data_IF_108341295121
#
_entry.id   IF_108341295121
#
_cell.length_a   1.000
_cell.length_b   1.000
_cell.length_c   1.000
_cell.angle_alpha   90.00
_cell.angle_beta   90.00
_cell.angle_gamma   90.00
#
_symmetry.space_group_name_H-M   'P 1'
#
loop_
_entity.id
_entity.type
_entity.pdbx_description
1 polymer ?
#
# COMPACT_ATOMS: atom_id res chain seq x y z
N UNK A 1 -0.44 -13.77 2.60
CA UNK A 1 -1.27 -13.35 2.00
C UNK A 1 -2.30 -14.11 1.46
N UNK A 2 -3.00 -13.68 1.40
CA UNK A 2 -4.84 -14.29 0.95
C UNK A 2 -5.62 -13.48 -0.22
N UNK A 3 -5.51 -14.07 -0.84
CA UNK A 3 -6.60 -13.26 -2.45
C UNK A 3 -7.68 -14.18 -2.25
N UNK A 4 -8.77 -13.23 -2.22
CA UNK A 4 -10.39 -13.84 -2.53
C UNK A 4 -10.86 -13.36 -3.66
N UNK A 5 -11.13 -14.04 -4.46
CA UNK A 5 -12.00 -13.45 -5.89
C UNK A 5 -13.26 -13.78 -5.95
N UNK A 6 -13.84 -12.71 -6.22
CA UNK A 6 -15.14 -12.95 -6.04
C UNK A 6 -15.75 -12.68 -8.01
N UNK A 7 -16.36 -13.35 -8.43
CA UNK A 7 -16.85 -13.19 -10.09
C UNK A 7 -18.06 -12.27 -9.87
N UNK A 8 -17.90 -11.25 -10.23
CA UNK A 8 -19.82 -10.16 -10.23
C UNK A 8 -20.44 -10.87 -12.01
N UNK A 9 -21.45 -9.88 -12.07
CA UNK A 9 -21.73 -9.94 -13.22
C UNK A 9 -21.40 -9.28 -14.37
N UNK A 10 -21.29 -9.12 -15.44
CA UNK A 10 -20.72 -8.84 -16.55
C UNK A 10 -18.69 -8.05 -16.56
N UNK A 11 -18.54 -9.32 -16.08
CA UNK A 11 -16.97 -9.53 -16.17
C UNK A 11 -16.32 -8.77 -15.18
N UNK A 12 -16.49 -8.20 -14.42
CA UNK A 12 -16.69 -7.57 -12.87
C UNK A 12 -16.24 -8.47 -12.01
N UNK A 13 -14.82 -8.35 -11.69
CA UNK A 13 -13.77 -8.95 -10.84
C UNK A 13 -13.84 -8.41 -9.31
N UNK A 14 -14.59 -8.66 -8.50
CA UNK A 14 -14.15 -7.86 -6.91
C UNK A 14 -12.88 -8.94 -6.56
N UNK A 15 -11.52 -8.67 -6.70
CA UNK A 15 -10.59 -8.87 -5.45
C UNK A 15 -10.30 -8.71 -4.17
N UNK A 16 -10.74 -9.28 -3.58
CA UNK A 16 -10.14 -8.91 -1.47
C UNK A 16 -8.78 -9.12 -1.49
N UNK A 17 -7.35 -8.76 -1.74
CA UNK A 17 -6.42 -8.45 -0.92
C UNK A 17 -5.97 -8.50 0.49
N UNK A 18 -5.98 -9.36 0.83
CA UNK A 18 -5.05 -9.42 2.68
C UNK A 18 -3.99 -9.82 2.81
N UNK A 19 -3.20 -8.60 2.40
CA UNK A 19 -1.73 -8.41 3.19
C UNK A 19 -1.41 -8.12 4.65
N UNK A 20 -0.25 -9.15 5.01
CA UNK A 20 -0.32 -9.23 6.72
C UNK A 20 0.82 -8.13 7.23
N UNK A 21 0.23 -7.81 8.21
CA UNK A 21 1.08 -6.73 8.93
C UNK A 21 2.81 -6.73 9.20
N UNK A 22 3.05 -7.68 8.86
CA UNK A 22 4.98 -7.53 8.72
C UNK A 22 5.14 -6.77 7.23
N UNK A 23 4.51 -7.44 6.14
CA UNK A 23 4.62 -6.71 4.99
C UNK A 23 4.79 -5.40 5.17
N UNK A 24 3.11 -5.04 6.22
CA UNK A 24 3.08 -3.65 5.67
C UNK A 24 3.93 -2.35 6.69
N UNK A 25 4.52 -3.37 7.63
CA UNK A 25 5.73 -2.76 8.79
C UNK A 25 6.96 -2.56 7.67
N UNK A 26 7.10 -3.47 6.89
CA UNK A 26 8.36 -3.01 5.75
C UNK A 26 8.07 -2.34 4.89
N UNK A 27 6.61 -2.25 4.74
CA UNK A 27 6.63 -1.27 3.48
C UNK A 27 6.57 0.27 4.04
N UNK A 28 6.24 0.33 5.19
CA UNK A 28 5.83 1.71 6.49
C UNK A 28 7.86 2.15 6.40
N UNK A 29 8.65 0.75 6.23
CA UNK A 29 10.29 1.60 6.40
C UNK A 29 10.68 1.86 5.45
N UNK A 30 10.60 1.16 4.11
CA UNK A 30 10.82 1.79 3.31
C UNK A 30 10.38 2.81 2.43
N UNK A 31 8.98 3.38 2.53
CA UNK A 31 8.06 4.45 2.14
C UNK A 31 8.79 5.78 3.23
N UNK A 32 9.38 5.86 4.55
CA UNK A 32 9.73 6.65 5.15
C UNK A 32 11.15 7.19 4.80
N UNK A 33 12.04 6.03 4.22
CA UNK A 33 13.41 6.11 3.48
C UNK A 33 12.84 6.91 2.18
N UNK A 34 12.07 6.40 1.10
CA UNK A 34 11.64 7.10 0.22
C UNK A 34 11.03 8.64 0.12
N UNK A 35 10.17 8.71 1.36
CA UNK A 35 9.60 10.44 1.57
C UNK A 35 10.72 11.29 2.41
N UNK A 36 11.59 10.18 3.16
CA UNK A 36 13.17 11.14 3.44
C UNK A 36 13.66 11.56 2.32
N UNK A 37 13.94 11.04 1.23
CA UNK A 37 14.85 11.43 0.12
C UNK A 37 13.96 12.97 -0.89
N UNK A 38 12.42 12.37 -0.57
CA UNK A 38 11.56 13.96 -1.55
C UNK A 38 11.39 14.80 -0.28
N UNK A 39 11.43 14.77 0.67
CA UNK A 39 10.67 15.60 1.64
C UNK A 39 12.20 16.13 2.31
N UNK A 40 11.92 17.96 2.41
CA UNK A 40 12.99 18.44 3.00
C UNK A 40 13.01 18.81 4.51
N UNK A 41 13.61 17.78 5.39
CA UNK A 41 13.23 17.89 6.56
C UNK A 41 14.14 19.02 7.50
N UNK A 42 14.14 20.15 7.65
CA UNK A 42 14.46 20.92 8.19
C UNK A 42 15.78 20.46 9.43
N UNK A 43 17.00 20.89 9.50
CA UNK A 43 18.05 20.65 10.33
C UNK A 43 18.52 18.87 9.69
N UNK A 44 18.23 18.54 8.78
CA UNK A 44 19.05 16.82 8.31
C UNK A 44 19.16 17.45 6.58
N UNK A 45 20.19 16.70 6.63
CA UNK A 45 20.73 16.40 4.73
C UNK A 45 19.70 15.58 4.36
N UNK A 46 19.08 15.94 3.24
CA UNK A 46 18.35 14.96 1.99
C UNK A 46 18.47 13.83 2.26
N UNK A 47 17.39 12.97 2.91
CA UNK A 47 17.65 11.64 2.74
C UNK A 47 18.38 11.36 3.93
N UNK A 48 18.49 11.65 4.93
CA UNK A 48 19.31 11.59 6.17
C UNK A 48 18.44 11.46 7.32
N UNK A 49 17.40 11.90 6.95
CA UNK A 49 16.53 12.28 8.61
C UNK A 49 16.18 10.92 9.04
N UNK A 50 15.93 10.96 10.58
CA UNK A 50 15.11 9.83 10.90
C UNK A 50 14.09 9.60 10.96
N UNK A 51 13.36 8.43 11.04
CA UNK A 51 12.02 7.93 10.79
C UNK A 51 10.90 9.05 12.04
N UNK A 52 11.45 9.22 12.75
CA UNK A 52 10.70 9.73 13.61
C UNK A 52 10.70 11.26 13.20
N UNK A 53 11.40 11.93 12.86
CA UNK A 53 11.56 13.08 12.30
C UNK A 53 10.52 13.49 10.93
N UNK A 54 10.61 12.06 10.18
CA UNK A 54 9.83 12.27 9.13
C UNK A 54 8.20 11.95 9.41
N UNK A 55 7.89 11.30 10.23
CA UNK A 55 6.53 10.94 10.84
C UNK A 55 5.76 12.32 11.15
N UNK A 56 7.23 13.34 12.02
CA UNK A 56 6.25 14.27 12.83
C UNK A 56 6.42 15.62 11.58
N UNK A 57 7.07 15.07 10.73
CA UNK A 57 7.17 16.50 9.51
C UNK A 57 6.08 16.47 8.30
N UNK A 58 5.85 14.92 7.84
CA UNK A 58 5.39 14.95 6.87
C UNK A 58 3.67 14.17 7.71
N UNK A 59 3.93 13.88 8.56
CA UNK A 59 2.35 13.38 9.28
C UNK A 59 2.08 11.58 8.89
N UNK A 60 1.77 10.99 10.03
CA UNK A 60 1.85 9.13 9.94
C UNK A 60 0.40 9.24 9.11
N UNK A 61 -0.48 10.21 8.56
CA UNK A 61 -0.95 10.25 7.43
C UNK A 61 -0.47 9.51 5.94
N UNK A 62 0.16 10.23 5.43
CA UNK A 62 0.87 10.65 4.11
C UNK A 62 2.09 9.36 4.16
N UNK A 63 2.53 9.33 5.19
CA UNK A 63 3.72 7.94 5.21
C UNK A 63 2.69 6.29 5.45
N UNK A 64 1.61 6.09 5.68
CA UNK A 64 0.56 5.57 5.53
C UNK A 64 0.09 5.16 3.71
N UNK A 65 -0.37 6.55 3.85
CA UNK A 65 -0.63 6.45 1.87
C UNK A 65 0.60 6.28 1.19
N UNK A 66 1.85 6.72 1.18
CA UNK A 66 2.73 6.21 0.55
C UNK A 66 3.52 5.05 0.64
N UNK A 67 3.31 4.23 2.14
CA UNK A 67 3.38 3.28 2.20
C UNK A 67 2.20 1.80 1.50
N UNK A 68 1.15 2.15 1.59
CA UNK A 68 -0.42 1.48 0.62
C UNK A 68 -0.12 1.59 -0.82
N UNK A 69 0.26 2.97 -0.93
CA UNK A 69 0.80 2.42 -2.61
C UNK A 69 1.70 1.88 -3.17
N UNK A 70 2.91 1.39 -1.99
CA UNK A 70 3.68 0.65 -2.57
C UNK A 70 3.34 -0.33 -2.48
N UNK A 71 2.21 -1.10 -1.37
CA UNK A 71 1.83 -2.18 -1.00
C UNK A 71 1.06 -2.73 -2.13
N UNK A 72 -0.19 -1.94 -1.94
CA UNK A 72 -1.28 -2.25 -3.33
C UNK A 72 -0.45 -2.32 -4.85
N UNK A 73 0.26 -2.29 -5.27
CA UNK A 73 0.46 -1.54 -6.72
C UNK A 73 0.72 -2.97 -6.58
N UNK A 74 2.45 -3.95 -6.05
CA UNK A 74 2.65 -5.25 -6.06
C UNK A 74 1.56 -6.02 -6.25
N UNK A 75 0.92 -5.95 -4.43
CA UNK A 75 0.21 -6.89 -4.09
C UNK A 75 -1.27 -7.18 -5.42
N UNK A 76 -1.62 -6.19 -6.06
CA UNK A 76 -2.73 -6.32 -6.96
C UNK A 76 -2.27 -6.53 -8.61
N UNK A 77 -0.83 -6.61 -8.35
CA UNK A 77 0.04 -7.22 -9.62
C UNK A 77 -0.01 -8.18 -9.75
N UNK A 78 0.58 -9.25 -8.60
CA UNK A 78 0.83 -10.55 -7.66
C UNK A 78 -1.07 -11.02 -8.03
N UNK A 79 -1.63 -10.46 -7.35
CA UNK A 79 -3.27 -11.22 -7.39
C UNK A 79 -4.06 -11.60 -8.73
N UNK A 80 -3.02 -10.60 -9.33
CA UNK A 80 -3.98 -10.58 -11.07
C UNK A 80 -3.23 -11.11 -11.24
N UNK A 81 -1.72 -11.92 -11.24
CA UNK A 81 -1.42 -12.82 -11.71
C UNK A 81 -1.66 -14.26 -11.33
N UNK A 82 -1.79 -14.10 -10.05
CA UNK A 82 -1.92 -15.61 -9.56
C UNK A 82 -3.61 -16.08 -9.86
N UNK A 83 -4.65 -15.08 -10.19
CA UNK A 83 -6.03 -15.28 -10.52
C UNK A 83 -5.72 -15.28 -12.01
N UNK A 84 -4.90 -15.14 -12.98
CA UNK A 84 -5.00 -15.21 -14.35
C UNK A 84 -6.23 -14.42 -15.16
N UNK A 85 -6.40 -13.19 -14.22
CA UNK A 85 -7.14 -12.56 -15.24
C UNK A 85 -6.92 -11.26 -15.98
N UNK A 86 -6.94 -10.91 -16.98
CA UNK A 86 -6.53 -9.50 -17.69
C UNK A 86 -7.54 -8.48 -17.56
N UNK A 87 -6.88 -7.77 -16.74
CA UNK A 87 -7.84 -6.02 -16.26
C UNK A 87 -7.55 -5.66 -17.78
N UNK A 88 -8.76 -5.33 -18.15
CA UNK A 88 -9.29 -4.05 -19.16
C UNK A 88 -9.14 -3.17 -18.67
N UNK A 89 -9.81 -2.40 -17.31
CA UNK A 89 -9.76 -1.18 -16.99
C UNK A 89 -8.97 -1.13 -15.49
N UNK A 90 -8.72 0.19 -15.11
CA UNK A 90 -8.35 0.55 -14.06
C UNK A 90 -9.08 0.28 -13.10
N UNK A 91 -8.23 -0.57 -12.22
CA UNK A 91 -9.03 -1.32 -10.94
C UNK A 91 -9.48 0.03 -10.04
N UNK A 92 -10.75 -0.17 -9.54
CA UNK A 92 -11.09 1.04 -8.53
C UNK A 92 -10.66 -0.04 -7.25
N UNK A 93 -9.80 0.88 -6.60
CA UNK A 93 -9.17 0.21 -5.20
C UNK A 93 -10.06 0.95 -4.03
N UNK A 94 -10.98 -0.06 -3.56
CA UNK A 94 -11.95 0.34 -2.47
C UNK A 94 -10.47 -0.21 -1.02
N UNK A 95 -10.00 0.54 -0.27
CA UNK A 95 -9.16 0.45 1.18
C UNK A 95 -10.51 -0.01 2.35
N UNK A 96 -10.44 -1.00 2.29
CA UNK A 96 -11.25 -1.82 3.51
C UNK A 96 -10.95 -1.58 4.71
N UNK A 97 -10.08 -1.50 4.89
CA UNK A 97 -8.82 -1.65 6.66
C UNK A 97 -7.59 -1.13 6.33
N UNK A 98 -7.49 -0.16 7.20
CA UNK A 98 -6.03 0.53 7.15
C UNK A 98 -5.48 0.54 9.19
N UNK A 99 -5.04 -0.28 9.52
CA UNK A 99 -4.77 -0.04 11.11
C UNK A 99 -3.39 0.13 11.27
N UNK A 100 -2.59 0.93 12.01
CA UNK A 100 -1.29 0.41 12.40
C UNK A 100 -1.18 -0.68 13.18
N UNK A 101 -0.60 -1.37 12.48
CA UNK A 101 -0.30 -3.04 13.40
C UNK A 101 -0.96 -4.21 13.18
N UNK A 102 -2.40 -3.94 12.07
CA UNK A 102 -3.34 -4.77 11.68
C UNK A 102 -3.23 -5.46 9.85
N UNK A 103 -3.56 -6.71 9.56
CA UNK A 103 -3.59 -6.64 8.30
C UNK A 103 -4.22 -5.76 7.38
N UNK A 104 -3.65 -5.53 6.20
CA UNK A 104 -4.32 -4.64 5.20
C UNK A 104 -5.59 -5.31 4.27
N UNK A 105 -6.43 -4.95 4.26
CA UNK A 105 -7.62 -5.35 3.46
C UNK A 105 -8.30 -4.22 2.20
N UNK A 106 -7.52 -4.39 1.27
CA UNK A 106 -8.19 -3.97 0.26
C UNK A 106 -9.14 -4.77 -0.77
N UNK A 107 -9.98 -3.80 -1.18
CA UNK A 107 -11.01 -4.19 -2.65
C UNK A 107 -10.68 -3.75 -3.65
N UNK A 108 -10.48 -4.28 -4.66
CA UNK A 108 -9.88 -4.11 -6.34
C UNK A 108 -11.22 -4.46 -7.28
N UNK A 109 -12.15 -3.48 -7.86
CA UNK A 109 -13.57 -4.15 -9.15
C UNK A 109 -12.91 -3.29 -10.22
#
# INVERSE_FOLDING_TARGET
MSVSVEKLEKNIVALEVTVEAEKFVLAVKQAAKTLAKKVNVPGFRKGKAPRQMVELHVGKEALYDEALDHLIGPAYAEAVVESGIDPVDRPAVDLVQIEEGKDLIFKAK
#
